data_IF_867009944923
#
_entry.id   IF_867009944923
#
_cell.length_a   1.000
_cell.length_b   1.000
_cell.length_c   1.000
_cell.angle_alpha   90.00
_cell.angle_beta   90.00
_cell.angle_gamma   90.00
#
_symmetry.space_group_name_H-M   'P 1'
#
loop_
_entity.id
_entity.type
_entity.pdbx_description
1 polymer ?
#
# COMPACT_ATOMS: atom_id res chain seq x y z
N UNK A 1 6.21 20.24 0.26
CA UNK A 1 5.74 19.22 0.68
C UNK A 1 4.10 19.22 1.61
N UNK A 2 3.67 20.60 2.01
CA UNK A 2 3.08 21.20 2.90
C UNK A 2 2.08 21.61 1.80
N UNK A 3 2.58 22.15 1.39
CA UNK A 3 1.77 22.50 -0.12
C UNK A 3 0.67 21.67 -1.00
N UNK A 4 1.74 20.81 -1.06
CA UNK A 4 0.49 19.59 -1.80
C UNK A 4 -0.56 18.94 -0.73
N UNK A 5 -0.50 19.11 1.10
CA UNK A 5 -1.30 19.16 1.88
C UNK A 5 -2.66 20.11 1.48
N UNK A 6 -2.28 21.47 1.37
CA UNK A 6 -3.25 22.69 1.43
C UNK A 6 -4.13 22.26 -0.20
N UNK A 7 -3.29 21.76 -0.99
CA UNK A 7 -4.15 21.68 -2.43
C UNK A 7 -5.95 21.54 -2.03
N UNK A 8 -6.43 22.09 -2.76
CA UNK A 8 -7.80 21.61 -3.11
C UNK A 8 -8.14 20.38 -4.06
N UNK A 9 -7.62 19.48 -3.62
CA UNK A 9 -8.09 18.47 -5.41
C UNK A 9 -9.21 18.28 -5.00
N UNK A 10 -10.18 18.23 -4.08
CA UNK A 10 -11.67 17.96 -4.25
C UNK A 10 -12.50 19.18 -5.24
N UNK A 11 -11.90 20.80 -5.34
CA UNK A 11 -12.66 21.37 -6.23
C UNK A 11 -11.51 20.98 -7.47
N UNK A 12 -10.93 20.33 -7.79
CA UNK A 12 -10.44 20.53 -9.01
C UNK A 12 -11.21 19.29 -9.67
N UNK A 13 -12.10 19.20 -10.82
CA UNK A 13 -12.58 18.39 -11.74
C UNK A 13 -11.70 17.31 -12.71
N UNK A 14 -10.68 18.57 -13.17
CA UNK A 14 -9.47 17.21 -13.96
C UNK A 14 -9.13 16.21 -13.53
N UNK A 15 -8.53 16.72 -11.47
CA UNK A 15 -7.84 15.87 -10.77
C UNK A 15 -8.83 14.69 -10.57
N UNK A 16 -10.20 14.79 -10.31
CA UNK A 16 -11.80 14.03 -9.61
C UNK A 16 -11.64 12.85 -11.31
N UNK A 17 -11.87 13.40 -12.33
CA UNK A 17 -12.03 12.69 -13.26
C UNK A 17 -10.97 11.47 -13.87
N UNK A 18 -9.93 12.10 -13.82
CA UNK A 18 -8.21 11.38 -13.32
C UNK A 18 -8.40 10.17 -12.35
N UNK A 19 -8.22 10.35 -11.65
CA UNK A 19 -8.35 9.75 -10.10
C UNK A 19 -10.13 8.39 -10.71
N UNK A 20 -10.96 8.71 -10.76
CA UNK A 20 -12.14 8.01 -11.20
C UNK A 20 -11.43 7.02 -12.40
N UNK A 21 -10.64 7.23 -12.95
CA UNK A 21 -10.06 6.17 -14.15
C UNK A 21 -8.83 5.48 -13.41
N UNK A 22 -8.14 6.01 -12.60
CA UNK A 22 -7.56 4.89 -11.58
C UNK A 22 -7.88 4.50 -11.31
N UNK A 23 -9.10 4.53 -10.40
CA UNK A 23 -9.93 3.71 -9.17
C UNK A 23 -11.04 2.66 -10.38
N UNK A 24 -11.26 2.83 -11.34
CA UNK A 24 -11.94 1.99 -12.26
C UNK A 24 -13.53 2.06 -12.73
N UNK A 25 -13.77 3.22 -12.28
CA UNK A 25 -15.01 4.12 -12.67
C UNK A 25 -15.15 5.29 -13.34
N UNK A 26 -14.64 5.51 -14.53
CA UNK A 26 -14.41 6.23 -15.21
C UNK A 26 -15.90 6.84 -15.76
N UNK A 27 -16.91 6.34 -15.36
CA UNK A 27 -18.44 7.36 -15.51
C UNK A 27 -18.77 7.85 -14.67
N UNK A 28 -17.88 7.97 -13.32
CA UNK A 28 -18.60 8.62 -11.97
C UNK A 28 -17.24 9.49 -11.48
N UNK A 29 -17.35 10.70 -11.52
CA UNK A 29 -16.22 11.12 -10.78
C UNK A 29 -16.08 11.09 -9.53
N UNK A 30 -14.61 10.68 -9.23
CA UNK A 30 -14.08 10.10 -7.67
C UNK A 30 -14.62 11.08 -6.46
N UNK A 31 -15.34 10.77 -5.69
CA UNK A 31 -16.44 11.53 -4.80
C UNK A 31 -14.76 12.32 -3.52
N UNK A 32 -15.24 13.27 -3.17
CA UNK A 32 -14.80 13.79 -2.00
C UNK A 32 -13.73 12.80 -1.13
N UNK A 33 -14.74 11.53 -0.34
CA UNK A 33 -14.19 10.80 0.26
C UNK A 33 -13.34 9.91 -0.06
N UNK A 34 -13.16 10.09 -1.36
CA UNK A 34 -12.10 8.48 -2.64
C UNK A 34 -10.93 9.81 -2.41
N UNK A 35 -11.16 11.02 -2.76
CA UNK A 35 -9.85 12.17 -3.17
C UNK A 35 -9.11 11.89 -1.36
N UNK A 36 -9.58 11.79 -0.40
CA UNK A 36 -9.01 12.35 0.93
C UNK A 36 -9.03 10.91 1.45
N UNK A 37 -8.86 10.05 0.99
CA UNK A 37 -8.41 8.42 0.93
C UNK A 37 -6.89 8.98 1.18
N UNK A 38 -6.03 7.88 2.07
CA UNK A 38 -4.73 8.67 2.52
C UNK A 38 -4.18 7.00 1.59
N UNK A 39 -4.87 6.33 0.64
CA UNK A 39 -4.25 4.91 -0.22
C UNK A 39 -3.02 5.50 -0.81
N UNK A 40 -2.06 4.73 -0.84
CA UNK A 40 -0.62 4.98 -2.22
C UNK A 40 -1.13 5.62 -3.22
N UNK A 41 -2.00 4.42 -3.61
CA UNK A 41 -3.00 5.21 -5.28
C UNK A 41 -3.16 6.47 -5.20
N UNK A 42 -4.19 6.95 -4.20
CA UNK A 42 -5.09 8.54 -4.62
C UNK A 42 -3.61 9.16 -3.89
N UNK A 43 -2.72 8.92 -3.37
CA UNK A 43 -1.20 9.69 -2.79
C UNK A 43 -0.35 9.65 -4.12
N UNK A 44 -0.21 8.76 -4.62
CA UNK A 44 0.59 9.13 -5.53
C UNK A 44 0.59 9.63 -6.81
N UNK A 45 -1.18 9.51 -7.47
CA UNK A 45 -1.87 10.53 -8.10
C UNK A 45 -1.86 11.94 -7.84
N UNK A 46 -2.11 11.90 -6.51
CA UNK A 46 -2.01 13.73 -5.69
C UNK A 46 -0.60 13.85 -6.32
N UNK A 47 1.06 13.48 -6.29
CA UNK A 47 1.90 13.65 -5.89
C UNK A 47 2.14 13.96 -7.60
N UNK A 48 2.18 12.93 -8.65
CA UNK A 48 2.23 13.24 -9.77
C UNK A 48 1.02 14.62 -10.74
N UNK A 49 -0.09 14.71 -10.06
CA UNK A 49 -1.49 16.03 -10.74
C UNK A 49 -0.69 16.91 -9.99
N UNK A 50 0.35 17.45 -9.17
CA UNK A 50 0.55 18.38 -8.47
C UNK A 50 2.08 18.62 -8.91
N UNK A 51 3.06 18.15 -9.30
CA UNK A 51 4.32 17.70 -10.01
C UNK A 51 4.21 18.26 -11.59
N UNK A 52 2.93 17.95 -12.30
CA UNK A 52 2.81 18.61 -13.40
C UNK A 52 2.02 19.86 -13.18
N UNK A 53 1.27 20.49 -12.17
CA UNK A 53 0.36 21.60 -12.38
C UNK A 53 1.56 22.33 -11.89
N UNK A 54 2.45 22.44 -11.15
CA UNK A 54 3.96 22.89 -10.81
C UNK A 54 4.78 23.61 -11.60
N UNK A 55 5.02 22.35 -12.61
CA UNK A 55 6.04 22.18 -13.42
C UNK A 55 6.97 21.87 -12.77
N UNK A 56 7.06 21.11 -11.89
CA UNK A 56 8.43 21.04 -11.08
C UNK A 56 9.48 20.29 -11.59
N UNK A 57 10.88 20.71 -11.60
CA UNK A 57 11.54 20.39 -12.21
C UNK A 57 12.93 20.21 -11.13
N UNK A 58 13.01 18.88 -10.51
CA UNK A 58 12.42 17.66 -10.81
C UNK A 58 11.09 16.93 -10.32
N UNK A 59 10.70 16.16 -11.14
CA UNK A 59 9.16 16.06 -10.92
C UNK A 59 9.45 15.17 -9.28
N UNK A 60 8.10 15.91 -8.46
CA UNK A 60 7.66 15.36 -7.17
C UNK A 60 7.76 13.66 -7.01
N UNK A 61 8.58 13.07 -6.66
CA UNK A 61 8.53 11.75 -6.35
C UNK A 61 7.80 11.22 -5.40
N UNK A 62 6.63 10.06 -5.39
CA UNK A 62 6.09 9.61 -4.61
C UNK A 62 6.25 8.91 -3.69
N UNK A 63 8.03 8.40 -3.34
CA UNK A 63 8.40 7.81 -2.79
C UNK A 63 9.45 8.73 -1.51
N UNK A 64 9.54 10.11 -2.04
CA UNK A 64 10.20 10.96 -1.42
C UNK A 64 9.07 11.63 -0.87
N UNK A 65 7.66 12.05 -0.92
CA UNK A 65 6.27 12.08 0.04
C UNK A 65 6.20 11.31 0.69
N UNK A 66 6.08 10.25 0.80
CA UNK A 66 5.70 9.15 1.96
C UNK A 66 6.94 8.49 2.96
N UNK A 67 8.10 9.25 2.36
CA UNK A 67 9.09 9.33 3.42
C UNK A 67 8.95 10.56 4.30
N UNK A 68 8.68 11.77 3.71
CA UNK A 68 8.36 12.80 4.61
C UNK A 68 7.31 12.78 5.08
N UNK A 69 5.78 11.96 4.91
CA UNK A 69 4.77 11.63 5.64
C UNK A 69 5.35 10.82 6.89
N UNK A 70 6.20 9.52 6.64
CA UNK A 70 6.84 8.67 7.52
C UNK A 70 7.54 9.57 8.77
N UNK A 71 8.27 10.32 8.20
CA UNK A 71 8.98 11.55 9.01
C UNK A 71 7.91 12.42 9.92
N UNK A 72 6.75 13.18 9.38
CA UNK A 72 6.41 14.20 9.82
C UNK A 72 5.43 13.22 10.77
N UNK A 73 4.63 12.70 10.52
CA UNK A 73 4.09 11.58 11.78
C UNK A 73 4.99 10.81 12.74
N UNK A 74 5.78 10.13 12.38
CA UNK A 74 7.27 10.26 13.25
C UNK A 74 6.85 11.28 14.35
N UNK A 75 7.81 12.92 13.48
CA UNK A 75 7.86 14.15 14.17
C UNK A 75 6.71 14.51 15.51
N UNK A 76 5.23 14.37 14.61
CA UNK A 76 4.03 14.13 15.55
C UNK A 76 3.78 13.40 16.78
N UNK A 77 4.26 12.23 16.49
CA UNK A 77 4.00 11.42 17.65
C UNK A 77 5.43 11.35 18.63
N UNK A 78 6.55 12.64 18.34
CA UNK A 78 7.41 12.40 19.55
C UNK A 78 7.80 13.66 20.29
N UNK A 79 6.49 14.34 20.15
CA UNK A 79 6.15 14.97 21.51
C UNK A 79 6.16 14.66 23.13
N UNK A 80 6.44 13.47 23.28
CA UNK A 80 5.78 12.89 24.63
C UNK A 80 7.26 11.79 25.17
N UNK A 81 8.47 11.56 24.35
CA UNK A 81 9.63 10.62 24.78
C UNK A 81 10.89 11.31 24.26
N UNK A 82 11.21 11.76 25.13
CA UNK A 82 13.08 12.45 24.71
C UNK A 82 14.20 11.43 24.30
N UNK A 83 15.15 11.34 24.47
CA UNK A 83 16.12 9.90 23.51
C UNK A 83 16.92 10.24 24.99
N UNK A 84 17.16 8.44 25.20
CA UNK A 84 18.24 8.67 26.48
C UNK A 84 19.17 7.31 25.55
N UNK A 85 20.42 8.12 25.10
CA UNK A 85 21.21 7.21 24.76
C UNK A 85 21.35 6.39 26.37
N UNK A 86 22.37 5.25 26.01
CA UNK A 86 23.32 5.06 26.96
C UNK A 86 23.05 3.46 26.83
N UNK A 87 24.26 2.42 26.41
CA UNK A 87 25.49 1.54 26.29
C UNK A 87 24.92 0.40 26.14
N UNK A 88 25.67 -0.08 25.32
CA UNK A 88 26.79 -1.36 25.05
C UNK A 88 26.27 -2.65 26.23
N UNK A 89 26.02 -3.74 25.04
CA UNK A 89 27.52 -4.31 25.24
C UNK A 89 26.83 -6.06 24.53
N UNK A 90 27.30 -6.40 23.43
CA UNK A 90 27.06 -7.57 22.68
C UNK A 90 27.95 -7.74 21.28
N UNK A 91 29.01 -7.85 21.35
CA UNK A 91 30.04 -8.36 20.36
C UNK A 91 29.52 -9.71 19.39
N UNK A 92 29.10 -9.70 18.55
CA UNK A 92 29.41 -10.92 16.99
C UNK A 92 28.75 -10.02 16.25
N UNK A 93 29.87 -10.12 15.11
CA UNK A 93 29.91 -10.49 13.35
C UNK A 93 29.25 -10.12 12.98
N UNK A 94 29.60 -9.15 12.08
CA UNK A 94 29.35 -9.06 10.41
C UNK A 94 28.57 -8.51 9.72
N UNK A 95 28.21 -7.71 9.27
CA UNK A 95 27.37 -7.40 7.76
C UNK A 95 25.90 -8.03 7.51
N UNK A 96 24.88 -7.27 8.57
CA UNK A 96 23.26 -7.47 8.81
C UNK A 96 23.12 -6.00 8.66
N UNK A 97 22.05 -5.59 7.06
CA UNK A 97 21.89 -4.88 6.72
C UNK A 97 20.72 -4.09 7.92
N UNK A 98 20.12 -2.98 8.53
CA UNK A 98 19.72 -2.69 9.27
C UNK A 98 18.22 -2.99 8.53
N UNK A 99 17.52 -4.28 9.09
CA UNK A 99 16.41 -4.47 9.16
C UNK A 99 15.04 -4.35 9.29
N UNK A 100 13.94 -3.95 8.70
CA UNK A 100 12.59 -2.88 9.23
C UNK A 100 12.18 -3.39 9.87
N UNK A 101 11.52 -3.00 11.08
CA UNK A 101 10.78 -3.25 12.53
C UNK A 101 9.96 -4.72 11.92
N UNK A 102 9.36 -4.68 10.70
CA UNK A 102 8.28 -5.80 10.25
C UNK A 102 9.42 -7.10 10.01
N UNK A 103 10.53 -6.97 9.63
CA UNK A 103 10.96 -8.49 9.81
C UNK A 103 11.96 -9.16 10.70
N UNK A 104 12.02 -8.25 11.87
CA UNK A 104 12.77 -8.04 13.21
C UNK A 104 11.00 -8.62 13.91
N UNK A 105 10.30 -8.55 13.40
CA UNK A 105 8.75 -8.96 14.53
C UNK A 105 8.47 -10.10 13.91
N UNK A 106 8.79 -10.34 12.25
CA UNK A 106 8.73 -11.87 12.07
C UNK A 106 9.38 -12.79 12.64
N UNK A 107 10.60 -12.37 12.26
CA UNK A 107 11.85 -13.35 12.83
C UNK A 107 11.40 -13.98 14.55
N UNK A 108 11.01 -12.96 15.40
CA UNK A 108 10.54 -12.86 16.74
C UNK A 108 9.37 -13.82 16.91
N UNK A 109 8.22 -13.64 16.17
CA UNK A 109 6.93 -14.48 15.94
C UNK A 109 7.41 -15.91 15.65
N UNK A 110 8.91 -16.48 15.02
CA UNK A 110 8.82 -17.54 14.28
C UNK A 110 10.00 -18.09 15.55
N UNK A 111 10.74 -17.45 16.37
CA UNK A 111 11.46 -17.63 17.31
C UNK A 111 10.87 -18.34 18.73
N UNK A 112 9.82 -17.39 18.65
CA UNK A 112 8.82 -17.93 19.68
C UNK A 112 7.97 -18.54 19.86
N UNK A 113 7.50 -19.53 18.56
CA UNK A 113 6.69 -20.12 18.07
C UNK A 113 5.08 -19.57 18.03
N UNK A 114 4.74 -18.43 17.92
CA UNK A 114 3.73 -17.87 17.70
C UNK A 114 2.79 -17.77 16.67
N UNK A 115 1.73 -17.77 16.31
CA UNK A 115 0.99 -17.86 15.37
C UNK A 115 1.23 -16.60 14.15
N UNK A 116 1.58 -17.22 12.97
CA UNK A 116 2.02 -15.91 12.08
C UNK A 116 0.48 -15.27 11.73
N UNK A 117 0.13 -13.88 12.12
CA UNK A 117 -1.06 -13.16 11.97
C UNK A 117 -1.12 -13.29 10.19
N UNK A 118 -2.76 -13.88 9.81
CA UNK A 118 -3.36 -13.19 8.53
C UNK A 118 -3.15 -14.96 7.62
N UNK A 119 -2.72 -16.13 8.31
CA UNK A 119 -2.73 -17.26 7.45
C UNK A 119 -3.97 -17.94 7.80
N UNK A 120 -4.47 -18.72 7.01
CA UNK A 120 -5.84 -19.45 7.08
C UNK A 120 -5.10 -21.11 7.62
N UNK A 121 -5.67 -21.43 8.43
CA UNK A 121 -5.36 -22.98 9.04
C UNK A 121 -5.75 -23.57 7.70
N UNK A 122 -5.23 -24.33 7.13
CA UNK A 122 -5.31 -25.65 6.13
C UNK A 122 -5.79 -26.71 7.00
N UNK A 123 -6.87 -27.58 6.65
CA UNK A 123 -6.54 -28.50 7.51
C UNK A 123 -6.01 -29.57 6.88
N UNK A 124 -5.18 -30.72 7.27
CA UNK A 124 -4.86 -31.65 6.68
C UNK A 124 -6.24 -32.86 6.06
N UNK A 125 -7.21 -32.42 5.61
CA UNK A 125 -7.90 -32.94 4.77
C UNK A 125 -8.05 -32.91 3.53
N UNK A 126 -7.68 -33.95 2.64
CA UNK A 126 -7.92 -34.58 1.51
C UNK A 126 -9.70 -34.30 0.94
N UNK A 127 -9.69 -32.78 0.52
CA UNK A 127 -11.38 -32.80 -0.08
C UNK A 127 -11.71 -34.07 -1.43
N UNK A 128 -12.00 -34.51 -0.16
CA UNK A 128 -12.58 -36.60 -1.40
C UNK A 128 -14.05 -35.93 -1.64
N UNK A 129 -14.23 -35.45 -2.84
CA UNK A 129 -16.05 -35.83 -3.18
C UNK A 129 -16.57 -34.15 -3.89
N UNK A 130 -15.46 -33.08 -4.40
CA UNK A 130 -15.83 -32.44 -5.16
C UNK A 130 -15.71 -32.68 -6.67
N UNK A 131 -15.76 -33.52 -6.86
CA UNK A 131 -15.91 -33.96 -8.35
C UNK A 131 -17.14 -33.45 -9.13
N UNK A 132 -17.17 -32.11 -9.07
CA UNK A 132 -18.96 -32.12 -10.10
C UNK A 132 -18.61 -32.95 -11.78
N UNK A 133 -19.44 -33.70 -12.28
CA UNK A 133 -18.96 -33.97 -13.55
C UNK A 133 -19.32 -32.76 -14.18
N UNK A 134 -18.52 -32.60 -15.54
CA UNK A 134 -18.54 -31.70 -16.05
C UNK A 134 -19.99 -31.52 -17.61
N UNK A 135 -20.98 -31.36 -17.12
CA UNK A 135 -22.50 -30.77 -17.47
C UNK A 135 -22.22 -29.92 -18.66
N UNK A 136 -21.15 -29.51 -19.17
CA UNK A 136 -21.22 -28.72 -20.08
C UNK A 136 -21.45 -29.50 -21.35
N UNK A 137 -22.41 -28.62 -22.32
CA UNK A 137 -23.02 -29.29 -23.50
C UNK A 137 -22.20 -28.80 -24.22
N UNK A 138 -21.80 -29.88 -24.95
CA UNK A 138 -20.42 -30.24 -26.40
C UNK A 138 -21.28 -29.04 -27.80
N UNK A 139 -20.46 -27.27 -27.49
CA UNK A 139 -21.04 -26.54 -28.61
C UNK A 139 -20.65 -27.37 -30.02
N UNK A 140 -21.37 -27.23 -30.94
CA UNK A 140 -21.30 -28.07 -32.20
C UNK A 140 -20.59 -26.46 -32.44
N UNK A 141 -19.39 -27.14 -33.88
CA UNK A 141 -18.60 -26.46 -34.79
C UNK A 141 -19.61 -26.09 -35.92
N UNK A 142 -19.65 -24.58 -36.48
CA UNK A 142 -20.46 -23.56 -37.17
C UNK A 142 -20.45 -24.33 -38.45
N UNK A 143 -19.38 -25.32 -39.20
CA UNK A 143 -19.12 -26.18 -40.64
C UNK A 143 -19.48 -27.51 -40.15
N UNK A 144 -20.49 -27.85 -39.13
CA UNK A 144 -21.12 -28.89 -39.00
C UNK A 144 -22.83 -29.23 -39.48
N UNK A 145 -22.92 -28.49 -40.48
CA UNK A 145 -23.91 -28.42 -41.50
C UNK A 145 -23.74 -29.19 -42.68
#
# INVERSE_FOLDING_TARGET
FNELKAYPFSTDLEFRKGLAVILGHPETSATDEEINREDDLVLQAKCFYFSRKENLTPPLDFSVYRNWLRSTSASASASAQSPNEAQEQGSKSQDEPAYPSSFAHIVELITTGQPVPGIQEIPDTVLTGQEAPSTREKRRKPWEK
#
